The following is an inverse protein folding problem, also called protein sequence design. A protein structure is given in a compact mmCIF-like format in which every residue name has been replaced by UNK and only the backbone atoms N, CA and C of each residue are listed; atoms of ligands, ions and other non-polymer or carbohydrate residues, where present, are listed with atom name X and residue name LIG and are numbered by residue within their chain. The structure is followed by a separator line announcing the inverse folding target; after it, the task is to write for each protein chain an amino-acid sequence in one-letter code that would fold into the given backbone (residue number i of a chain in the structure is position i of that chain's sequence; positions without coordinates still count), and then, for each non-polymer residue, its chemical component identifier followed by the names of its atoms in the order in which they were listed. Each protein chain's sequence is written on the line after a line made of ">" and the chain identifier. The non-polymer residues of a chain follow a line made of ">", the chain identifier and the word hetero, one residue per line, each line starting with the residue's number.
data_IF_279177036763
#
_entry.id   IF_279177036763
#
_cell.length_a   1.000
_cell.length_b   1.000
_cell.length_c   1.000
_cell.angle_alpha   90.00
_cell.angle_beta   90.00
_cell.angle_gamma   90.00
#
_symmetry.space_group_name_H-M   'P 1'
#
loop_
_entity.id
_entity.type
_entity.pdbx_description
1 polymer ?
#
# COMPACT_ATOMS: atom_id res chain seq x y z
N UNK A 1 0.79 7.63 9.63
CA UNK A 1 0.19 8.34 8.74
C UNK A 1 0.95 9.29 8.16
N UNK A 2 0.73 9.59 6.81
CA UNK A 2 1.56 10.55 6.56
C UNK A 2 0.64 11.58 6.39
N UNK A 3 1.12 13.06 7.20
CA UNK A 3 0.51 14.41 6.73
C UNK A 3 1.14 15.16 5.76
N UNK A 4 1.88 14.37 4.97
CA UNK A 4 2.93 14.95 3.50
C UNK A 4 4.49 14.54 3.77
N UNK A 5 4.92 14.84 2.55
CA UNK A 5 6.37 14.25 2.44
C UNK A 5 7.17 14.51 4.00
N UNK A 6 7.20 15.26 4.61
CA UNK A 6 7.81 15.52 6.62
C UNK A 6 7.59 14.96 7.57
N UNK A 7 6.19 14.46 7.28
CA UNK A 7 5.71 13.60 8.55
C UNK A 7 4.87 12.64 8.49
N UNK A 8 5.75 11.13 7.86
CA UNK A 8 5.71 10.02 7.93
C UNK A 8 5.63 9.47 9.85
N UNK A 9 4.76 9.01 10.06
CA UNK A 9 5.07 8.09 11.06
C UNK A 9 4.51 6.96 10.90
N UNK A 10 5.02 6.01 11.69
CA UNK A 10 4.36 4.65 11.86
C UNK A 10 3.44 4.14 12.49
N UNK A 11 1.88 3.61 11.73
CA UNK A 11 1.25 2.85 12.36
C UNK A 11 1.31 2.10 12.71
N UNK A 12 0.15 1.42 13.55
CA UNK A 12 0.57 -0.24 14.31
C UNK A 12 0.09 -1.06 12.97
N UNK A 13 0.73 -2.15 12.39
CA UNK A 13 0.47 -2.86 11.53
C UNK A 13 -1.23 -3.89 11.87
N UNK A 14 -2.39 -3.29 11.66
CA UNK A 14 -3.04 -3.84 11.76
C UNK A 14 -4.03 -4.70 11.34
N UNK A 15 -3.42 -6.51 11.78
CA UNK A 15 -3.62 -7.09 10.67
C UNK A 15 -3.12 -6.98 9.35
N UNK A 16 -2.48 -6.26 9.01
CA UNK A 16 -1.30 -6.62 7.59
C UNK A 16 -0.15 -7.25 7.57
N UNK A 17 -0.93 -8.44 6.55
CA UNK A 17 0.54 -9.78 6.60
C UNK A 17 1.39 -9.22 4.78
N UNK A 18 2.12 -9.49 4.73
CA UNK A 18 2.93 -9.86 2.88
C UNK A 18 3.30 -11.06 3.33
N UNK A 19 3.37 -11.55 1.72
CA UNK A 19 4.13 -12.44 0.94
C UNK A 19 4.73 -12.26 -0.25
N UNK A 20 6.28 -12.36 -0.50
CA UNK A 20 6.86 -12.06 -1.63
C UNK A 20 7.68 -13.20 -2.29
N UNK A 21 8.02 -13.14 -3.36
CA UNK A 21 8.62 -14.12 -4.10
C UNK A 21 8.89 -13.06 -5.14
N UNK A 22 10.48 -13.84 -5.43
CA UNK A 22 11.18 -12.91 -6.99
C UNK A 22 11.35 -14.21 -7.84
N UNK A 23 11.31 -14.18 -9.01
CA UNK A 23 10.63 -14.79 -10.38
C UNK A 23 11.86 -14.68 -10.97
N UNK A 24 12.34 -15.61 -11.70
CA UNK A 24 13.22 -15.89 -12.87
C UNK A 24 12.74 -14.94 -13.64
N UNK A 25 13.86 -14.18 -14.49
CA UNK A 25 13.48 -12.59 -15.57
C UNK A 25 13.51 -11.41 -14.76
N UNK A 26 13.32 -11.78 -13.15
CA UNK A 26 13.42 -10.60 -12.98
C UNK A 26 12.46 -9.64 -12.16
N UNK A 27 11.60 -10.17 -11.91
CA UNK A 27 10.29 -9.36 -11.07
C UNK A 27 10.20 -10.13 -9.76
N UNK A 28 9.48 -9.00 -9.15
CA UNK A 28 9.25 -9.72 -7.52
C UNK A 28 7.60 -9.21 -7.81
N UNK A 29 7.01 -10.43 -7.27
CA UNK A 29 5.67 -10.70 -6.81
C UNK A 29 5.33 -10.41 -5.38
N UNK A 30 4.43 -9.16 -5.06
CA UNK A 30 4.57 -8.82 -3.70
C UNK A 30 2.88 -8.99 -3.60
N UNK A 31 2.10 -9.90 -2.53
CA UNK A 31 0.80 -9.82 -1.64
C UNK A 31 1.01 -9.26 -0.45
N UNK A 32 0.16 -8.31 -0.64
CA UNK A 32 -0.31 -7.61 0.57
C UNK A 32 -1.54 -7.88 1.04
N UNK A 33 -2.12 -8.52 1.99
CA UNK A 33 -3.35 -8.73 2.84
C UNK A 33 -3.67 -8.00 3.96
N UNK A 34 -4.88 -8.00 4.04
CA UNK A 34 -5.61 -7.37 5.44
C UNK A 34 -7.01 -7.92 5.20
N UNK A 35 -7.69 -7.58 6.51
CA UNK A 35 -9.10 -7.45 6.80
C UNK A 35 -9.86 -6.25 5.99
N UNK A 36 -10.73 -6.17 5.33
CA UNK A 36 -11.09 -4.91 4.84
C UNK A 36 -12.06 -4.00 5.86
N UNK A 37 -12.91 -4.71 7.06
CA UNK A 37 -12.97 -3.62 8.19
C UNK A 37 -11.62 -3.84 9.11
N UNK A 38 -10.90 -2.49 9.80
CA UNK A 38 -9.85 -2.40 10.59
C UNK A 38 -10.31 -1.36 11.44
N UNK A 39 -10.06 -1.78 12.90
CA UNK A 39 -10.41 -0.68 13.64
C UNK A 39 -8.76 0.30 13.95
N UNK A 40 -9.11 1.72 14.04
CA UNK A 40 -7.35 2.27 14.62
C UNK A 40 -7.36 3.57 13.63
N UNK A 41 -6.72 4.76 14.32
CA UNK A 41 -6.97 5.90 14.10
C UNK A 41 -5.94 5.59 12.92
N UNK A 42 -6.29 6.91 12.01
CA UNK A 42 -5.58 6.91 10.89
C UNK A 42 -5.72 5.57 9.54
N UNK A 43 -6.31 4.72 9.64
CA UNK A 43 -6.35 3.63 8.65
C UNK A 43 -7.26 3.77 7.44
N UNK A 44 -6.71 3.44 6.23
CA UNK A 44 -7.45 3.47 5.25
C UNK A 44 -8.44 2.93 5.38
N UNK A 45 -9.94 3.09 4.92
CA UNK A 45 -11.22 2.32 4.61
C UNK A 45 -11.67 1.65 3.64
N UNK A 46 -11.87 0.67 3.45
CA UNK A 46 -11.50 -0.57 2.57
C UNK A 46 -12.69 -1.31 2.25
N UNK A 47 -13.53 -0.86 2.87
CA UNK A 47 -15.47 -1.28 2.92
C UNK A 47 -16.02 -0.45 2.69
N UNK A 48 -15.84 0.65 1.89
CA UNK A 48 -17.10 1.70 1.06
C UNK A 48 -17.02 0.72 -0.53
N UNK A 49 -17.29 1.87 -1.28
CA UNK A 49 -17.63 1.29 -2.42
C UNK A 49 -16.14 1.61 -3.37
N UNK A 50 -15.71 2.91 -2.78
CA UNK A 50 -14.12 3.49 -3.40
C UNK A 50 -13.06 3.46 -2.15
N UNK A 51 -11.95 3.08 -3.14
CA UNK A 51 -10.75 3.22 -2.67
C UNK A 51 -10.04 3.96 -3.39
N UNK A 52 -8.75 5.00 -2.97
CA UNK A 52 -7.73 5.37 -3.45
C UNK A 52 -6.59 5.02 -3.32
N UNK A 53 -5.95 4.43 -4.28
CA UNK A 53 -4.44 3.69 -3.96
C UNK A 53 -3.36 4.45 -4.69
N UNK A 54 -2.68 4.22 -3.91
CA UNK A 54 -1.31 5.13 -4.66
C UNK A 54 0.20 3.91 -4.43
N UNK A 55 1.16 3.79 -5.45
CA UNK A 55 2.18 2.98 -5.25
C UNK A 55 3.64 3.90 -5.01
N UNK A 56 4.13 2.98 -4.67
CA UNK A 56 5.42 3.56 -4.22
C UNK A 56 6.58 2.22 -4.45
N UNK A 57 7.45 2.43 -5.24
CA UNK A 57 8.59 1.34 -5.55
C UNK A 57 10.04 1.96 -5.52
N UNK A 58 10.88 1.45 -5.06
CA UNK A 58 12.08 1.48 -4.64
C UNK A 58 13.34 0.69 -5.07
N UNK A 59 13.80 0.65 -6.44
CA UNK A 59 15.15 -0.26 -6.74
C UNK A 59 16.17 -0.15 -5.56
N UNK A 60 16.38 -1.11 -4.68
CA UNK A 60 17.56 -0.98 -4.34
C UNK A 60 18.84 -0.77 -4.55
N UNK A 61 19.35 -1.72 -5.75
CA UNK A 61 20.60 -1.86 -6.38
C UNK A 61 21.07 -0.42 -6.63
N UNK A 62 19.82 0.37 -7.37
CA UNK A 62 19.94 1.95 -7.91
C UNK A 62 20.03 2.46 -6.30
N UNK A 63 19.73 2.43 -5.10
CA UNK A 63 20.22 2.89 -3.58
C UNK A 63 18.71 3.46 -3.43
N UNK A 64 17.82 3.47 -4.04
CA UNK A 64 16.33 4.16 -3.77
C UNK A 64 16.12 4.11 -2.55
N UNK A 65 15.92 5.12 -1.65
CA UNK A 65 15.81 5.10 -0.54
C UNK A 65 14.31 6.14 -0.36
N UNK A 66 13.69 6.53 0.65
CA UNK A 66 13.06 7.15 1.46
C UNK A 66 12.37 8.01 0.78
N UNK A 67 12.62 9.12 0.43
CA UNK A 67 12.02 9.95 -1.01
C UNK A 67 12.51 9.93 -2.73
N UNK A 68 13.34 9.37 -2.13
CA UNK A 68 13.78 8.45 -3.90
C UNK A 68 13.57 7.11 -4.28
N UNK A 69 12.51 7.01 -5.32
CA UNK A 69 11.96 6.10 -5.31
C UNK A 69 10.62 6.28 -6.89
N UNK A 70 10.31 5.50 -7.22
CA UNK A 70 9.46 5.57 -8.63
C UNK A 70 7.85 5.65 -7.95
N UNK A 71 6.95 6.25 -8.02
CA UNK A 71 5.08 6.57 -7.52
C UNK A 71 4.56 6.27 -9.04
N UNK A 72 2.99 5.54 -8.75
CA UNK A 72 2.29 5.84 -9.26
C UNK A 72 2.10 7.46 -10.00
N UNK A 73 1.74 7.48 -11.03
CA UNK A 73 1.20 8.86 -11.51
C UNK A 73 0.14 9.36 -10.72
N UNK A 74 -0.28 9.72 -9.70
CA UNK A 74 -1.64 10.16 -9.03
C UNK A 74 -2.35 9.18 -8.46
N UNK A 75 -3.66 9.36 -8.29
CA UNK A 75 -4.22 8.14 -7.51
C UNK A 75 -4.83 7.08 -8.53
N UNK A 76 -4.92 5.87 -8.22
CA UNK A 76 -5.72 5.07 -8.93
C UNK A 76 -6.62 4.30 -7.96
N UNK A 77 -8.32 4.85 -8.42
CA UNK A 77 -9.48 4.37 -7.75
C UNK A 77 -9.45 3.02 -8.32
N UNK A 78 -9.86 2.25 -7.08
CA UNK A 78 -10.35 0.82 -6.60
C UNK A 78 -11.73 0.59 -6.36
N UNK A 79 -12.58 -0.11 -7.53
CA UNK A 79 -14.20 -0.42 -7.64
C UNK A 79 -13.94 -1.34 -5.98
N UNK A 80 -13.93 -1.17 -5.07
CA UNK A 80 -14.35 -2.13 -3.75
C UNK A 80 -16.12 -3.09 -3.64
N UNK A 81 -15.59 -4.01 -4.18
CA UNK A 81 -17.07 -4.68 -4.11
C UNK A 81 -17.50 -4.52 -2.74
N UNK A 82 -18.71 -3.50 -2.86
CA UNK A 82 -19.52 -3.61 -1.44
C UNK A 82 -19.57 -5.00 -0.81
N UNK A 83 -19.86 -4.96 0.43
CA UNK A 83 -20.31 -5.85 1.43
C UNK A 83 -21.02 -7.26 0.46
N UNK A 84 -20.63 -8.23 0.64
CA UNK A 84 -21.14 -9.13 0.04
C UNK A 84 -22.62 -8.96 0.51
N UNK A 85 -23.65 -8.85 -0.07
CA UNK A 85 -25.08 -8.98 0.16
C UNK A 85 -25.31 -10.50 0.54
#
# INVERSE_FOLDING_TARGET
>A
AAGGFGGTTRVGQAGLVSRSSYREGGEWVVVFSRPLKEEGDHQARLDGDTANLAFALWQGDQKQRDGLKHVSMGWVSLQTAGPAS
#
